data_IF_631435766647
#
_entry.id   IF_631435766647
#
_cell.length_a   1.000
_cell.length_b   1.000
_cell.length_c   1.000
_cell.angle_alpha   90.00
_cell.angle_beta   90.00
_cell.angle_gamma   90.00
#
_symmetry.space_group_name_H-M   'P 1'
#
loop_
_entity.id
_entity.type
_entity.pdbx_description
1 polymer ?
#
# COMPACT_ATOMS: atom_id res chain seq x y z
N UNK A 1 14.13 37.83 21.08
CA UNK A 1 12.63 36.54 22.17
C UNK A 1 12.68 35.74 21.62
N UNK A 2 13.07 34.83 22.30
CA UNK A 2 13.63 33.57 21.55
C UNK A 2 12.14 32.46 21.48
N UNK A 3 11.81 32.13 20.17
CA UNK A 3 10.59 31.42 20.04
C UNK A 3 11.11 30.30 20.25
N UNK A 4 10.79 29.43 21.28
CA UNK A 4 10.95 28.09 21.47
C UNK A 4 10.14 27.01 20.55
N UNK A 5 10.71 26.80 19.47
CA UNK A 5 10.14 25.52 18.21
C UNK A 5 10.02 24.43 19.58
N UNK A 6 8.69 24.05 19.75
CA UNK A 6 7.71 23.44 21.02
C UNK A 6 7.73 21.77 19.89
N UNK A 7 8.91 21.14 19.77
CA UNK A 7 8.72 19.63 19.10
C UNK A 7 7.68 18.97 19.34
N UNK A 8 6.72 19.19 18.36
CA UNK A 8 5.17 18.03 18.47
C UNK A 8 6.07 16.57 18.72
N UNK A 9 5.99 16.18 19.91
CA UNK A 9 6.19 14.89 20.33
C UNK A 9 4.82 14.22 19.44
N UNK A 10 4.47 13.97 18.32
CA UNK A 10 3.52 13.25 17.60
C UNK A 10 3.52 11.97 17.72
N UNK A 11 2.77 11.47 18.66
CA UNK A 11 2.35 10.41 19.35
C UNK A 11 2.74 9.10 18.14
N UNK A 12 3.05 8.26 18.86
CA UNK A 12 3.48 6.96 18.12
C UNK A 12 2.02 5.71 17.31
N UNK A 13 0.53 6.43 17.99
CA UNK A 13 -0.71 6.10 17.45
C UNK A 13 -1.00 6.30 15.80
N UNK A 14 -0.06 6.77 15.32
CA UNK A 14 -0.85 7.11 14.09
C UNK A 14 0.54 6.93 12.90
N UNK A 15 0.88 5.46 13.20
CA UNK A 15 2.08 5.22 12.32
C UNK A 15 1.27 3.25 12.19
N UNK A 16 0.02 3.19 13.04
CA UNK A 16 -0.30 1.75 12.86
C UNK A 16 -1.17 1.94 11.67
N UNK A 17 -0.87 0.67 10.46
CA UNK A 17 -2.03 0.29 9.70
C UNK A 17 -3.24 -0.14 10.07
N UNK A 18 -4.31 0.25 9.71
CA UNK A 18 -5.13 -0.05 10.19
C UNK A 18 -6.21 -0.96 8.60
N UNK A 19 -6.51 -1.89 9.01
CA UNK A 19 -7.65 -2.77 8.43
C UNK A 19 -8.49 -2.18 7.58
N UNK A 20 -9.08 -1.45 7.71
CA UNK A 20 -10.30 -0.52 7.58
C UNK A 20 -9.69 0.37 6.21
N UNK A 21 -8.32 0.70 6.36
CA UNK A 21 -7.98 1.49 4.95
C UNK A 21 -7.94 0.73 3.81
N UNK A 22 -7.68 -0.70 4.13
CA UNK A 22 -8.07 -1.77 2.68
C UNK A 22 -9.16 -1.21 2.14
N UNK A 23 -10.09 -1.77 3.01
CA UNK A 23 -11.33 -1.55 2.19
C UNK A 23 -11.87 0.62 1.85
N UNK A 24 -11.07 0.91 2.58
CA UNK A 24 -11.70 2.48 2.43
C UNK A 24 -11.24 3.24 1.19
N UNK A 25 -9.20 2.85 0.71
CA UNK A 25 -8.50 3.05 -0.13
C UNK A 25 -7.82 2.15 -0.97
N UNK A 26 -8.18 1.03 -0.72
CA UNK A 26 -7.88 0.11 -1.79
C UNK A 26 -6.54 -0.29 -1.68
N UNK A 27 -5.72 -0.32 -0.28
CA UNK A 27 -4.13 -0.35 -0.03
C UNK A 27 -4.16 -1.51 1.18
N UNK A 28 -3.04 -1.72 0.84
CA UNK A 28 -2.41 -3.20 1.52
C UNK A 28 -1.33 -2.66 2.12
N UNK A 29 -0.75 -3.17 3.57
CA UNK A 29 0.04 -2.96 4.01
C UNK A 29 1.19 -4.65 3.39
N UNK A 30 2.67 -4.11 2.87
CA UNK A 30 3.37 -4.52 2.63
C UNK A 30 4.43 -4.21 3.54
N UNK A 31 5.19 -5.35 4.64
CA UNK A 31 6.06 -5.09 5.19
C UNK A 31 5.96 -3.88 6.03
N UNK A 32 7.27 -2.72 5.58
CA UNK A 32 6.90 -1.41 5.78
C UNK A 32 6.65 -0.57 5.39
N UNK A 33 5.89 -0.59 3.83
CA UNK A 33 5.54 -0.19 3.39
C UNK A 33 3.87 -0.29 3.21
N UNK A 34 3.25 0.66 2.47
CA UNK A 34 1.67 0.29 2.36
C UNK A 34 1.95 0.14 0.57
N UNK A 35 1.16 -0.19 0.03
CA UNK A 35 1.16 -0.54 -1.48
C UNK A 35 -0.49 -0.07 -2.12
N UNK A 36 -0.48 0.39 -2.96
CA UNK A 36 -1.57 0.82 -3.58
C UNK A 36 -2.41 -0.15 -4.47
N UNK A 37 -3.24 -1.40 -4.18
CA UNK A 37 -3.98 -2.08 -4.86
C UNK A 37 -4.47 -1.57 -6.37
N UNK A 38 -4.85 -0.57 -6.86
CA UNK A 38 -5.09 0.33 -7.82
C UNK A 38 -4.19 0.68 -9.04
N UNK A 39 -2.81 0.99 -8.27
CA UNK A 39 -1.75 1.66 -9.53
C UNK A 39 -0.58 0.99 -8.71
N UNK A 40 -0.53 -0.04 -7.84
CA UNK A 40 0.36 -0.83 -7.40
C UNK A 40 1.92 0.11 -7.28
N UNK A 41 1.83 1.60 -6.18
CA UNK A 41 2.95 2.65 -5.86
C UNK A 41 2.87 1.75 -4.78
N UNK A 42 3.62 2.16 -4.28
CA UNK A 42 4.44 2.24 -2.38
C UNK A 42 4.26 3.62 -1.89
N UNK A 43 3.79 3.69 -0.74
CA UNK A 43 3.86 4.84 0.02
C UNK A 43 4.09 4.17 1.52
N UNK A 44 5.32 5.09 1.35
CA UNK A 44 6.23 5.04 2.50
C UNK A 44 5.85 5.22 4.07
N UNK A 45 5.30 6.13 3.88
CA UNK A 45 5.09 6.64 5.27
C UNK A 45 3.48 6.31 5.94
N UNK A 46 3.07 5.62 7.16
CA UNK A 46 1.79 4.65 7.44
C UNK A 46 1.20 5.77 8.17
N UNK A 47 0.69 6.78 7.39
CA UNK A 47 -0.32 7.76 7.92
C UNK A 47 -1.35 7.81 7.22
N UNK A 48 -2.89 8.23 7.59
CA UNK A 48 -4.14 8.08 6.83
C UNK A 48 -4.41 9.22 5.91
N UNK A 49 -3.43 10.30 6.11
CA UNK A 49 -3.44 11.36 5.00
C UNK A 49 -2.62 11.56 3.85
N UNK A 50 -1.38 10.49 4.09
CA UNK A 50 -0.86 10.36 2.79
C UNK A 50 -1.52 9.22 2.10
N UNK A 51 -2.48 8.45 2.27
CA UNK A 51 -3.20 7.59 1.72
C UNK A 51 -4.57 8.31 1.24
N UNK A 52 -5.15 8.79 2.14
CA UNK A 52 -6.10 9.68 1.61
C UNK A 52 -5.81 10.84 0.45
N UNK A 53 -4.75 11.52 0.13
CA UNK A 53 -4.50 12.16 -0.67
C UNK A 53 -3.91 11.56 -2.01
N UNK A 54 -3.32 10.37 -1.90
CA UNK A 54 -3.11 9.63 -2.81
C UNK A 54 -4.23 8.92 -3.23
N UNK A 55 -5.18 8.31 -2.53
CA UNK A 55 -6.41 7.85 -3.50
C UNK A 55 -7.57 9.07 -4.13
N UNK A 56 -7.24 10.11 -2.83
CA UNK A 56 -8.16 11.33 -3.99
C UNK A 56 -7.85 11.91 -5.16
N UNK A 57 -6.49 12.22 -4.99
CA UNK A 57 -6.02 12.60 -6.26
C UNK A 57 -6.26 11.62 -7.64
N UNK A 58 -5.89 10.39 -7.67
CA UNK A 58 -5.22 9.24 -8.64
C UNK A 58 -6.78 8.48 -8.97
N UNK A 59 -7.43 8.25 -7.62
CA UNK A 59 -8.53 6.87 -7.87
C UNK A 59 -9.91 7.39 -7.70
N UNK A 60 -9.86 8.72 -6.85
CA UNK A 60 -11.28 8.96 -6.35
C UNK A 60 -12.97 9.55 -7.50
N UNK A 61 -12.31 9.58 -8.74
CA UNK A 61 -13.30 9.56 -9.83
C UNK A 61 -13.65 8.25 -10.93
N UNK A 62 -12.99 7.51 -10.10
CA UNK A 62 -13.29 6.14 -10.88
C UNK A 62 -13.80 4.86 -9.88
N UNK A 63 -13.31 5.13 -8.54
CA UNK A 63 -13.55 4.31 -7.45
C UNK A 63 -14.23 4.70 -6.13
N UNK A 64 -15.05 5.74 -6.13
CA UNK A 64 -15.45 5.96 -5.13
C UNK A 64 -17.17 5.82 -5.47
N UNK A 65 -17.25 5.63 -6.60
CA UNK A 65 -18.40 4.84 -7.07
C UNK A 65 -18.97 2.94 -6.77
N UNK A 66 -17.86 2.84 -6.56
CA UNK A 66 -17.84 1.46 -6.22
C UNK A 66 -17.91 1.17 -4.73
N UNK A 67 -18.95 0.38 -4.16
CA UNK A 67 -19.25 0.41 -3.14
C UNK A 67 -19.78 -1.19 -2.38
N UNK A 68 -19.69 -1.69 -1.40
CA UNK A 68 -20.88 -3.17 -0.93
C UNK A 68 -19.59 -4.05 -1.27
N UNK A 69 -20.61 -5.29 -1.81
CA UNK A 69 -19.57 -6.21 -2.49
C UNK A 69 -18.75 -6.45 -3.65
N UNK A 70 -19.12 -5.35 -3.95
CA UNK A 70 -18.07 -5.28 -5.29
C UNK A 70 -17.05 -4.74 -4.84
N UNK A 71 -16.90 -3.79 -3.96
CA UNK A 71 -15.85 -3.10 -3.73
C UNK A 71 -14.83 -4.35 -3.28
N UNK A 72 -15.13 -5.24 -1.66
CA UNK A 72 -14.93 -5.91 -1.36
C UNK A 72 -13.91 -7.49 -2.36
N UNK A 73 -14.77 -7.54 -3.74
CA UNK A 73 -14.93 -8.38 -4.97
C UNK A 73 -13.56 -8.08 -5.07
N UNK A 74 -13.51 -6.98 -5.90
CA UNK A 74 -12.66 -6.00 -6.72
C UNK A 74 -11.46 -5.66 -5.88
N UNK A 75 -11.05 -5.98 -5.02
CA UNK A 75 -10.03 -5.51 -3.50
C UNK A 75 -9.17 -7.08 -3.58
N UNK A 76 -10.19 -8.23 -3.34
CA UNK A 76 -9.91 -9.36 -3.18
C UNK A 76 -9.31 -9.76 -4.88
N UNK A 77 -9.47 -9.52 -6.04
CA UNK A 77 -9.09 -9.90 -7.21
C UNK A 77 -7.73 -8.80 -7.34
N UNK A 78 -7.74 -7.75 -6.98
CA UNK A 78 -6.32 -7.32 -7.29
C UNK A 78 -5.24 -7.49 -6.16
N UNK A 79 -5.63 -7.98 -5.59
CA UNK A 79 -4.69 -8.73 -4.11
C UNK A 79 -4.38 -9.94 -4.70
N UNK A 80 -5.00 -10.98 -4.96
CA UNK A 80 -5.20 -12.24 -5.80
C UNK A 80 -4.06 -11.88 -6.91
N UNK A 81 -3.90 -10.97 -8.16
CA UNK A 81 -3.13 -10.54 -9.26
C UNK A 81 -2.32 -10.14 -8.70
N UNK A 82 -1.58 -9.14 -7.71
CA UNK A 82 -0.31 -8.85 -7.25
C UNK A 82 0.44 -10.31 -6.80
N UNK A 83 -0.25 -10.71 -6.27
CA UNK A 83 0.58 -12.14 -5.62
C UNK A 83 1.06 -13.22 -6.59
N UNK A 84 0.00 -12.83 -7.70
CA UNK A 84 0.62 -13.89 -8.56
C UNK A 84 1.68 -13.23 -9.63
N UNK A 85 2.02 -11.90 -9.16
CA UNK A 85 2.38 -11.33 -10.09
C UNK A 85 4.13 -11.54 -9.00
N UNK A 86 4.01 -11.30 -7.93
CA UNK A 86 5.23 -11.70 -7.11
C UNK A 86 5.62 -12.63 -7.34
N UNK A 87 4.84 -14.19 -7.48
CA UNK A 87 5.05 -15.47 -7.54
C UNK A 87 5.84 -15.67 -8.58
N UNK A 88 5.07 -14.91 -9.73
CA UNK A 88 6.35 -15.18 -11.21
C UNK A 88 7.72 -14.23 -11.01
N UNK A 89 7.82 -13.17 -10.28
CA UNK A 89 9.47 -12.44 -10.24
C UNK A 89 10.14 -13.47 -8.88
N UNK A 90 10.02 -14.05 -8.20
CA UNK A 90 10.12 -14.86 -7.62
C UNK A 90 10.85 -16.35 -8.05
N UNK A 91 9.83 -17.00 -8.75
CA UNK A 91 10.51 -18.21 -9.88
C UNK A 91 11.87 -17.65 -10.91
N UNK A 92 11.54 -16.97 -11.32
CA UNK A 92 12.48 -16.07 -12.32
C UNK A 92 13.66 -16.00 -11.47
N UNK A 93 13.93 -15.09 -10.70
CA UNK A 93 14.88 -14.93 -9.71
C UNK A 93 15.93 -16.11 -9.23
N UNK A 94 14.95 -17.41 -9.17
CA UNK A 94 16.04 -19.06 -9.28
C UNK A 94 16.80 -19.36 -10.16
N UNK A 95 16.64 -18.80 -11.30
CA UNK A 95 17.40 -19.54 -12.56
C UNK A 95 18.79 -18.53 -12.84
N UNK A 96 19.17 -17.59 -12.18
CA UNK A 96 20.31 -16.74 -12.32
C UNK A 96 21.05 -17.09 -11.55
N UNK A 97 21.12 -18.20 -10.79
CA UNK A 97 22.39 -18.53 -9.83
C UNK A 97 22.55 -19.91 -9.99
N UNK A 98 23.45 -20.05 -10.56
CA UNK A 98 23.78 -21.75 -11.49
C UNK A 98 24.65 -21.62 -12.43
N UNK A 99 25.98 -20.66 -12.25
CA UNK A 99 27.26 -20.84 -13.08
C UNK A 99 28.03 -21.37 -11.94
N UNK A 100 28.86 -21.89 -11.43
CA UNK A 100 30.57 -22.30 -10.81
C UNK A 100 30.18 -23.61 -10.79
N UNK A 101 30.81 -24.51 -11.19
CA UNK A 101 31.07 -25.82 -11.29
C UNK A 101 32.75 -25.91 -12.03
N UNK A 102 33.89 -26.05 -11.48
CA UNK A 102 34.81 -26.16 -12.49
C UNK A 102 35.65 -27.23 -12.47
#
# INVERSE_FOLDING_TARGET
MASVDKKRKIDSENRIFKSSWTESYFVVQQADVILCLICQETIAVHKENNIKKHYCSKHSSKFDGVVGQTRTDRINSMKQEIVAQQLLFKIGNQSAEGVYVG
#
